data_IF_363254567503
#
_entry.id   IF_363254567503
#
_cell.length_a   1.000
_cell.length_b   1.000
_cell.length_c   1.000
_cell.angle_alpha   90.00
_cell.angle_beta   90.00
_cell.angle_gamma   90.00
#
_symmetry.space_group_name_H-M   'P 1'
#
loop_
_entity.id
_entity.type
_entity.pdbx_description
1 polymer ?
#
# COMPACT_ATOMS: atom_id res chain seq x y z
N UNK A 1 -10.36 -14.57 3.49
CA UNK A 1 -10.51 -14.44 4.51
C UNK A 1 -8.47 -14.45 5.35
N UNK A 2 -8.22 -13.31 5.41
CA UNK A 2 -6.57 -13.54 5.32
C UNK A 2 -6.39 -14.64 6.81
N UNK A 3 -5.31 -15.29 6.54
CA UNK A 3 -4.89 -15.91 7.91
C UNK A 3 -3.84 -14.75 8.72
N UNK A 4 -3.53 -13.45 7.94
CA UNK A 4 -3.08 -12.67 9.33
C UNK A 4 -3.95 -12.74 10.65
N UNK A 5 -5.25 -12.39 10.42
CA UNK A 5 -6.02 -11.88 11.38
C UNK A 5 -6.09 -12.59 12.73
N UNK A 6 -5.37 -13.76 12.17
CA UNK A 6 -5.78 -15.20 13.29
C UNK A 6 -4.60 -15.16 14.34
N UNK A 7 -3.12 -14.68 13.30
CA UNK A 7 -1.63 -14.56 14.18
C UNK A 7 -1.52 -13.15 14.31
N UNK A 8 -1.92 -12.28 14.16
CA UNK A 8 -1.07 -10.69 13.76
C UNK A 8 -1.90 -10.52 15.78
N UNK A 9 -3.36 -10.50 16.46
CA UNK A 9 -3.78 -9.90 17.48
C UNK A 9 -2.91 -10.27 18.62
N UNK A 10 -2.59 -9.18 19.18
CA UNK A 10 -1.31 -9.48 20.57
C UNK A 10 -0.17 -9.34 20.04
N UNK A 11 0.19 -9.90 18.52
CA UNK A 11 1.84 -9.84 18.56
C UNK A 11 2.81 -8.56 18.32
N UNK A 12 3.37 -8.13 19.20
CA UNK A 12 4.54 -7.48 19.34
C UNK A 12 4.76 -6.46 18.09
N UNK A 13 4.72 -7.16 16.85
CA UNK A 13 5.10 -6.37 15.30
C UNK A 13 3.58 -5.90 15.15
N UNK A 14 2.92 -6.97 14.91
CA UNK A 14 1.82 -7.18 14.11
C UNK A 14 0.58 -6.65 14.38
N UNK A 15 0.35 -6.67 15.82
CA UNK A 15 -1.37 -5.97 16.46
C UNK A 15 -1.30 -4.51 15.86
N UNK A 16 -0.05 -3.83 16.66
CA UNK A 16 -0.37 -2.64 15.81
C UNK A 16 -1.01 -2.37 14.65
N UNK A 17 -0.36 -3.00 13.17
CA UNK A 17 -0.85 -2.99 11.99
C UNK A 17 -2.13 -3.48 11.90
N UNK A 18 -2.16 -4.31 12.38
CA UNK A 18 -3.36 -5.40 12.54
C UNK A 18 -4.73 -4.32 12.38
N UNK A 19 -4.34 -4.15 14.16
CA UNK A 19 -5.48 -3.04 14.88
C UNK A 19 -5.81 -1.70 14.16
N UNK A 20 -4.88 -1.05 13.81
CA UNK A 20 -5.12 0.28 13.68
C UNK A 20 -5.10 0.65 11.73
N UNK A 21 -4.52 -0.02 10.86
CA UNK A 21 -4.28 0.17 9.76
C UNK A 21 -4.43 -0.88 8.57
N UNK A 22 -4.25 -2.10 9.19
CA UNK A 22 -4.92 -3.58 8.09
C UNK A 22 -6.50 -3.32 7.76
N UNK A 23 -6.86 -3.15 6.23
CA UNK A 23 -8.34 -2.73 6.00
C UNK A 23 -8.95 -1.39 6.15
N UNK A 24 -8.19 -0.99 6.83
CA UNK A 24 -8.98 0.79 7.09
C UNK A 24 -8.82 1.04 6.35
N UNK A 25 -9.68 2.26 5.51
CA UNK A 25 -9.91 3.48 4.55
C UNK A 25 -8.38 4.46 4.79
N UNK A 26 -7.65 4.35 3.45
CA UNK A 26 -6.66 5.86 3.77
C UNK A 26 -7.16 6.44 2.69
N UNK A 27 -6.97 7.97 2.46
CA UNK A 27 -6.66 8.74 1.98
C UNK A 27 -5.91 9.73 1.27
N UNK A 28 -4.96 9.75 2.26
CA UNK A 28 -3.91 10.66 2.65
C UNK A 28 -2.84 10.25 1.43
N UNK A 29 -2.10 11.25 0.68
CA UNK A 29 -2.00 10.47 -0.87
C UNK A 29 -0.35 9.98 -0.17
N UNK A 30 0.53 10.58 0.78
CA UNK A 30 1.67 10.03 1.67
C UNK A 30 1.58 8.74 2.08
N UNK A 31 0.25 8.05 2.43
CA UNK A 31 0.12 7.23 3.28
C UNK A 31 -0.29 6.21 2.53
N UNK A 32 -1.11 6.44 0.80
CA UNK A 32 -1.21 5.51 0.02
C UNK A 32 -0.12 5.18 -0.81
N UNK A 33 0.79 6.07 -0.98
CA UNK A 33 2.24 5.94 -1.75
C UNK A 33 2.81 4.95 -0.98
N UNK A 34 3.14 5.13 0.40
CA UNK A 34 3.97 4.49 1.33
C UNK A 34 3.32 2.46 1.45
N UNK A 35 2.46 2.50 1.63
CA UNK A 35 1.66 1.07 1.67
C UNK A 35 2.50 0.69 0.03
N UNK A 36 2.06 1.26 -1.15
CA UNK A 36 1.98 0.76 -2.07
C UNK A 36 3.64 0.41 -2.36
N UNK A 37 4.68 1.04 -2.03
CA UNK A 37 5.89 0.70 -1.97
C UNK A 37 6.74 -0.23 -0.79
N UNK A 38 5.93 -0.32 0.62
CA UNK A 38 6.05 -1.34 1.15
C UNK A 38 5.99 -3.02 0.74
N UNK A 39 4.24 -2.69 -0.31
CA UNK A 39 4.28 -4.14 -0.17
C UNK A 39 4.59 -4.64 -1.45
N UNK A 40 5.20 -3.89 -2.61
CA UNK A 40 6.46 -3.85 -3.28
C UNK A 40 7.91 -4.33 -3.05
N UNK A 41 8.22 -3.79 -1.86
CA UNK A 41 9.62 -4.20 -0.88
C UNK A 41 8.92 -5.45 -0.12
N UNK A 42 7.99 -6.24 0.13
CA UNK A 42 7.49 -7.16 0.64
C UNK A 42 7.93 -8.83 -0.06
N UNK A 43 8.10 -8.28 -1.72
CA UNK A 43 7.97 -9.66 -2.66
C UNK A 43 9.74 -10.42 -2.24
N UNK A 44 9.38 -10.89 -2.06
CA UNK A 44 10.96 -12.27 -1.42
C UNK A 44 10.60 -12.14 0.06
N UNK A 45 10.52 -11.41 0.99
CA UNK A 45 10.89 -11.36 2.18
C UNK A 45 9.18 -11.57 3.44
N UNK A 46 9.06 -11.61 4.51
CA UNK A 46 8.26 -11.72 5.46
C UNK A 46 7.48 -10.11 5.47
N UNK A 47 6.12 -9.23 5.87
CA UNK A 47 5.74 -8.49 6.07
C UNK A 47 6.00 -8.01 7.43
N UNK A 48 6.43 -8.62 8.34
CA UNK A 48 7.23 -8.49 9.75
C UNK A 48 8.46 -7.73 9.64
N UNK A 49 9.59 -7.94 8.54
CA UNK A 49 10.76 -7.81 7.99
C UNK A 49 10.19 -6.20 7.58
N UNK A 50 8.84 -6.09 6.63
CA UNK A 50 8.57 -4.29 6.32
C UNK A 50 8.41 -3.64 7.18
N UNK A 51 7.66 -4.11 8.32
CA UNK A 51 7.14 -3.42 9.74
C UNK A 51 8.21 -3.55 10.37
N UNK A 52 9.10 -3.79 10.37
CA UNK A 52 10.73 -3.93 11.41
C UNK A 52 11.40 -2.42 10.63
N UNK A 53 11.24 -2.39 9.35
CA UNK A 53 12.14 -1.40 8.21
C UNK A 53 10.93 -0.04 8.04
N UNK A 54 9.82 0.46 8.64
CA UNK A 54 9.02 1.21 8.25
C UNK A 54 9.56 2.19 8.55
N UNK A 55 10.05 2.82 9.67
CA UNK A 55 10.47 3.98 10.11
C UNK A 55 11.61 4.38 9.33
N UNK A 56 13.10 3.17 8.59
CA UNK A 56 13.60 3.44 7.90
C UNK A 56 13.47 3.97 6.46
N UNK A 57 12.35 3.02 6.07
CA UNK A 57 11.90 3.55 4.47
C UNK A 57 10.94 4.74 4.47
N UNK A 58 10.45 5.50 5.58
CA UNK A 58 9.67 6.87 5.47
C UNK A 58 11.21 7.72 5.69
N UNK A 59 11.93 7.39 6.76
CA UNK A 59 13.34 8.55 6.67
C UNK A 59 14.18 8.42 5.29
N UNK A 60 14.22 6.97 4.65
CA UNK A 60 14.88 7.34 3.18
C UNK A 60 13.93 7.81 1.76
N UNK A 61 12.77 7.97 2.33
CA UNK A 61 11.95 8.29 1.04
C UNK A 61 11.27 9.22 1.31
N UNK A 62 12.07 10.62 2.35
CA UNK A 62 11.69 11.75 2.27
C UNK A 62 9.97 11.50 3.13
N UNK A 63 9.29 11.01 3.57
CA UNK A 63 8.20 10.57 4.04
C UNK A 63 7.02 10.35 3.34
N UNK A 64 7.56 9.64 2.22
CA UNK A 64 6.85 9.49 1.18
C UNK A 64 6.33 10.59 0.12
N UNK A 65 6.62 11.75 0.76
CA UNK A 65 6.02 12.74 -0.02
C UNK A 65 6.40 12.19 -1.82
N UNK A 66 5.20 12.45 -2.70
CA UNK A 66 5.35 11.89 -3.78
C UNK A 66 5.93 12.93 -4.80
N UNK A 67 6.11 13.93 -4.64
CA UNK A 67 7.06 14.96 -5.60
C UNK A 67 8.32 15.43 -5.31
N UNK A 68 8.45 14.16 -4.53
CA UNK A 68 10.32 14.86 -3.65
C UNK A 68 10.67 13.57 -4.01
N UNK A 69 9.73 12.32 -4.28
CA UNK A 69 10.54 10.46 -4.89
C UNK A 69 10.40 10.97 -6.09
N UNK A 70 9.08 11.74 -7.05
CA UNK A 70 9.27 11.48 -8.42
C UNK A 70 10.39 12.24 -8.86
N UNK A 71 10.92 13.26 -8.39
CA UNK A 71 12.00 14.22 -8.28
C UNK A 71 13.63 13.11 -8.08
N UNK A 72 13.55 12.33 -7.50
CA UNK A 72 14.92 11.64 -7.13
C UNK A 72 15.54 11.31 -8.71
N UNK A 73 17.16 11.77 -8.53
CA UNK A 73 17.81 11.34 -9.56
C UNK A 73 19.16 10.15 -9.05
N UNK A 74 20.01 9.92 -10.19
CA UNK A 74 21.38 9.09 -10.10
C UNK A 74 21.56 9.33 -8.29
N UNK A 75 21.57 10.59 -7.82
CA UNK A 75 22.41 10.31 -6.43
C UNK A 75 21.70 10.07 -5.48
N UNK A 76 20.41 10.44 -5.31
CA UNK A 76 18.91 9.46 -4.63
C UNK A 76 18.88 8.01 -4.67
N UNK A 77 19.19 7.80 -5.96
CA UNK A 77 19.20 6.06 -6.42
C UNK A 77 20.75 5.48 -5.54
N UNK A 78 21.58 6.16 -5.25
CA UNK A 78 22.97 5.77 -5.08
C UNK A 78 22.67 5.52 -3.52
N UNK A 79 22.38 6.81 -3.21
CA UNK A 79 22.03 6.91 -1.56
C UNK A 79 21.23 5.66 -0.71
N UNK A 80 20.07 5.66 -1.46
CA UNK A 80 18.97 4.55 -1.33
C UNK A 80 20.05 2.87 -1.57
N UNK A 81 20.44 2.68 -2.67
CA UNK A 81 21.25 1.41 -2.58
C UNK A 81 22.53 1.42 -1.87
N UNK A 82 22.75 2.15 -0.81
CA UNK A 82 23.69 2.57 -0.03
C UNK A 82 23.10 2.03 1.71
N UNK A 83 21.69 2.65 1.69
CA UNK A 83 21.48 2.58 2.71
C UNK A 83 20.51 0.99 3.28
N UNK A 84 21.77 0.29 4.03
CA UNK A 84 21.03 -0.66 5.26
C UNK A 84 20.07 -0.82 6.46
N UNK A 85 19.33 0.08 6.15
CA UNK A 85 17.93 0.58 7.09
C UNK A 85 17.06 0.05 5.96
N UNK A 86 17.07 -0.07 5.11
CA UNK A 86 16.00 -0.12 3.41
C UNK A 86 16.20 -1.66 3.04
N UNK A 87 15.45 -1.86 1.99
CA UNK A 87 16.18 -3.30 0.79
C UNK A 87 16.36 -2.42 -0.44
N UNK A 88 17.85 -3.06 -0.28
CA UNK A 88 19.29 -2.09 -1.63
C UNK A 88 18.51 -3.03 -2.71
N UNK A 89 17.69 -2.76 -3.41
CA UNK A 89 17.31 -3.44 -5.00
C UNK A 89 16.94 -2.30 -6.06
N UNK A 90 17.93 -2.16 -7.11
CA UNK A 90 17.78 -0.87 -7.84
C UNK A 90 16.35 -1.31 -8.62
N UNK A 91 16.10 -2.58 -9.00
CA UNK A 91 14.79 -2.40 -9.50
C UNK A 91 13.58 -1.74 -9.11
N UNK A 92 13.88 -2.49 -7.52
CA UNK A 92 12.54 -1.31 -6.16
C UNK A 92 12.71 -0.14 -6.15
N UNK A 93 13.73 0.12 -6.34
CA UNK A 93 14.24 1.77 -6.09
C UNK A 93 13.07 2.81 -7.40
N UNK A 94 14.06 2.02 -8.71
CA UNK A 94 13.35 2.72 -9.61
C UNK A 94 11.96 2.64 -9.66
N UNK A 95 11.49 1.61 -9.73
CA UNK A 95 9.44 1.25 -9.20
C UNK A 95 9.42 2.49 -8.43
N UNK A 96 9.80 2.94 -7.78
CA UNK A 96 9.19 3.82 -6.33
C UNK A 96 9.01 4.94 -6.88
N UNK A 97 10.19 5.63 -7.60
CA UNK A 97 10.58 6.66 -8.42
C UNK A 97 8.81 6.80 -9.43
N UNK A 98 9.27 5.44 -10.69
CA UNK A 98 7.82 5.62 -11.49
C UNK A 98 6.73 5.76 -11.10
N UNK A 99 6.29 5.14 -9.78
CA UNK A 99 5.18 5.11 -9.48
C UNK A 99 4.73 6.55 -8.88
N UNK A 100 5.76 7.11 -7.86
CA UNK A 100 5.65 8.39 -7.63
C UNK A 100 5.45 9.40 -9.03
N UNK A 101 6.37 9.53 -9.71
CA UNK A 101 5.71 9.88 -11.40
C UNK A 101 4.28 9.56 -11.45
N UNK A 102 4.19 8.33 -11.48
CA UNK A 102 2.42 8.17 -12.09
C UNK A 102 1.71 8.59 -11.60
N UNK A 103 1.77 8.62 -10.27
CA UNK A 103 0.97 8.98 -9.15
C UNK A 103 0.72 10.54 -9.26
N UNK A 104 1.66 11.75 -9.28
CA UNK A 104 2.27 12.77 -10.08
C UNK A 104 0.99 13.49 -10.87
N UNK A 105 1.11 12.11 -12.25
CA UNK A 105 0.43 12.40 -13.66
C UNK A 105 -1.98 12.18 -12.90
N UNK A 106 -1.51 11.54 -12.19
CA UNK A 106 -2.82 10.62 -12.05
C UNK A 106 -3.94 11.99 -10.99
N UNK A 107 -3.05 13.08 -10.60
CA UNK A 107 -3.78 14.38 -9.73
C UNK A 107 -4.38 15.37 -10.99
N UNK A 108 -3.73 15.19 -12.17
CA UNK A 108 -4.39 15.88 -13.07
C UNK A 108 -5.62 15.48 -13.74
N UNK A 109 -5.73 13.77 -13.71
CA UNK A 109 -7.00 13.11 -14.60
C UNK A 109 -8.04 13.10 -13.53
N UNK A 110 -7.93 13.20 -12.24
CA UNK A 110 -8.90 12.68 -11.34
C UNK A 110 -8.59 13.64 -10.27
N UNK A 111 -7.54 14.59 -9.87
CA UNK A 111 -7.31 14.92 -8.65
C UNK A 111 -6.31 14.81 -7.41
N UNK A 112 -6.46 13.48 -7.43
CA UNK A 112 -5.78 12.50 -6.42
C UNK A 112 -5.25 10.91 -6.35
N UNK A 113 -4.72 10.44 -6.00
CA UNK A 113 -4.64 9.45 -5.89
C UNK A 113 -5.56 8.58 -4.96
N UNK A 114 -6.00 9.28 -4.62
CA UNK A 114 -7.43 8.61 -3.69
C UNK A 114 -8.47 8.11 -4.50
N UNK A 115 -8.58 9.93 -5.32
CA UNK A 115 -10.37 9.95 -6.23
C UNK A 115 -9.56 8.62 -7.55
N UNK A 116 -8.44 8.91 -7.88
CA UNK A 116 -8.28 7.96 -8.80
C UNK A 116 -8.75 6.30 -8.41
N UNK A 117 -8.20 5.77 -7.77
CA UNK A 117 -8.46 4.98 -6.56
C UNK A 117 -10.49 4.50 -6.73
N UNK A 118 -11.01 5.77 -6.06
CA UNK A 118 -11.54 5.51 -5.95
C UNK A 118 -13.15 5.50 -7.64
N UNK A 119 -12.14 6.05 -8.77
CA UNK A 119 -12.98 6.37 -9.81
C UNK A 119 -13.18 4.55 -10.61
N UNK A 120 -11.84 4.08 -10.04
CA UNK A 120 -11.95 2.46 -10.80
C UNK A 120 -12.88 1.42 -9.52
N UNK A 121 -13.19 1.93 -8.67
CA UNK A 121 -14.12 1.19 -7.60
C UNK A 121 -15.46 1.15 -8.07
N UNK A 122 -16.48 -0.04 -8.44
CA UNK A 122 -15.42 -1.52 -8.08
C UNK A 122 -15.13 -1.87 -9.28
N UNK A 123 -14.30 -2.56 -8.82
CA UNK A 123 -13.56 -3.67 -10.39
C UNK A 123 -13.13 -5.16 -9.26
N UNK A 124 -13.27 -5.98 -9.88
CA UNK A 124 -13.13 -7.59 -8.93
C UNK A 124 -11.51 -7.84 -9.05
N UNK A 125 -10.98 -8.54 -8.45
CA UNK A 125 -9.44 -8.57 -7.90
C UNK A 125 -8.89 -8.73 -9.18
N UNK A 126 -9.11 -9.04 -10.34
CA UNK A 126 -8.23 -9.77 -11.61
C UNK A 126 -8.65 -8.46 -12.55
N UNK A 127 -9.43 -7.56 -12.60
CA UNK A 127 -9.68 -6.45 -13.17
C UNK A 127 -8.76 -4.97 -12.15
N UNK A 128 -8.56 -4.88 -11.56
CA UNK A 128 -7.64 -4.58 -10.36
C UNK A 128 -6.05 -4.70 -10.58
N UNK A 129 -5.54 -6.03 -10.65
CA UNK A 129 -4.41 -6.86 -11.20
C UNK A 129 -4.09 -6.35 -12.24
N UNK A 130 -4.80 -6.14 -13.59
CA UNK A 130 -4.70 -5.57 -15.21
C UNK A 130 -4.63 -4.62 -15.36
N UNK A 131 -5.32 -3.44 -14.31
CA UNK A 131 -5.44 -2.45 -14.43
C UNK A 131 -4.01 -1.99 -13.63
N UNK A 132 -3.12 -2.25 -12.19
CA UNK A 132 -2.13 -2.24 -11.59
C UNK A 132 -0.73 -2.35 -12.56
N UNK A 133 -1.12 -3.36 -12.89
CA UNK A 133 -0.22 -4.19 -14.13
C UNK A 133 0.46 -3.02 -15.21
N UNK A 134 -0.48 -2.05 -15.85
CA UNK A 134 -0.52 -1.28 -16.66
C UNK A 134 -0.72 0.24 -16.26
N UNK A 135 -0.49 0.38 -15.14
CA UNK A 135 -0.08 2.11 -14.59
C UNK A 135 0.77 1.85 -14.06
N UNK A 136 1.62 1.05 -13.51
CA UNK A 136 2.48 1.22 -12.15
C UNK A 136 3.20 -0.06 -12.43
N UNK A 137 4.75 0.45 -11.73
CA UNK A 137 5.87 -0.59 -12.34
C UNK A 137 5.98 -1.79 -10.69
N UNK A 138 6.15 -3.06 -10.73
CA UNK A 138 6.03 -4.05 -9.53
C UNK A 138 4.79 -4.49 -8.88
N UNK A 139 3.92 -4.38 -9.70
CA UNK A 139 2.14 -4.50 -8.85
C UNK A 139 1.75 -6.05 -9.44
N UNK A 140 2.11 -6.89 -9.56
CA UNK A 140 1.78 -8.05 -9.35
C UNK A 140 0.59 -8.46 -8.46
N UNK A 141 0.51 -9.96 -8.79
CA UNK A 141 -1.26 -10.03 -8.37
C UNK A 141 -1.19 -10.01 -6.75
N UNK A 142 -0.38 -10.63 -6.38
CA UNK A 142 -0.01 -10.64 -4.43
C UNK A 142 0.15 -9.08 -4.16
N UNK A 143 1.01 -8.50 -5.03
CA UNK A 143 1.07 -6.82 -4.00
C UNK A 143 0.21 -6.06 -4.63
N UNK A 144 -0.86 -5.70 -5.30
CA UNK A 144 -1.64 -5.00 -5.77
C UNK A 144 -3.05 -5.74 -5.19
N UNK A 145 -2.79 -7.18 -4.34
CA UNK A 145 -4.31 -7.92 -3.85
C UNK A 145 -3.90 -7.27 -2.20
N UNK A 146 -2.87 -7.10 -2.02
CA UNK A 146 -2.72 -7.02 -0.22
C UNK A 146 -2.55 -5.23 -0.03
N UNK A 147 -2.12 -4.59 -1.45
CA UNK A 147 -2.25 -3.05 -0.86
C UNK A 147 -3.97 -2.63 -1.24
N UNK A 148 -4.87 -3.51 -1.62
CA UNK A 148 -6.53 -3.20 -1.89
C UNK A 148 -7.13 -3.48 -1.07
N UNK A 149 -6.90 -4.68 -0.21
CA UNK A 149 -7.40 -5.26 0.87
C UNK A 149 -7.02 -4.42 2.40
N UNK A 150 -5.48 -4.17 2.37
CA UNK A 150 -4.86 -3.45 3.31
C UNK A 150 -5.83 -2.03 3.30
N UNK A 151 -6.15 -1.51 2.20
CA UNK A 151 -6.62 -0.37 1.85
C UNK A 151 -8.57 -0.04 2.02
N UNK A 152 -8.77 -1.41 2.25
CA UNK A 152 -10.43 -1.63 1.99
C UNK A 152 -11.70 -1.28 0.69
N UNK A 153 -10.21 -1.47 -0.27
CA UNK A 153 -11.11 -1.35 -1.64
C UNK A 153 -11.50 -3.24 -1.79
N UNK A 154 -10.25 -4.08 -1.58
CA UNK A 154 -10.80 -5.34 -1.65
C UNK A 154 -11.23 -5.97 0.26
N UNK A 155 -12.48 -7.02 0.44
CA UNK A 155 -12.34 -7.16 1.07
C UNK A 155 -11.91 -8.43 1.91
N UNK A 156 -11.77 -9.33 3.10
CA UNK A 156 -10.94 -10.19 3.55
C UNK A 156 -9.87 -10.03 3.93
N UNK A 157 -9.37 -8.72 4.57
CA UNK A 157 -8.38 -8.06 5.47
C UNK A 157 -8.54 -8.72 7.27
N UNK A 158 -9.88 -8.68 7.41
CA UNK A 158 -10.32 -9.11 9.06
C UNK A 158 -11.54 -10.42 9.04
N UNK A 159 -11.46 -11.51 9.34
CA UNK A 159 -12.35 -12.43 9.79
C UNK A 159 -13.82 -11.16 10.35
N UNK A 160 -15.43 -12.24 10.54
CA UNK A 160 -16.11 -11.33 10.38
C UNK A 160 -16.36 -11.36 12.41
N UNK A 161 -15.42 -12.31 12.90
CA UNK A 161 -15.71 -12.32 14.38
C UNK A 161 -14.40 -11.20 15.06
N UNK A 162 -13.95 -10.77 14.47
CA UNK A 162 -12.31 -9.64 14.68
C UNK A 162 -13.69 -9.08 15.11
N UNK A 163 -12.66 -8.36 16.93
CA UNK A 163 -13.49 -7.18 17.06
C UNK A 163 -12.71 -5.49 16.07
N UNK A 164 -12.36 -5.89 15.61
CA UNK A 164 -11.43 -4.65 14.56
C UNK A 164 -12.47 -4.46 13.05
N UNK A 165 -13.41 -6.06 12.71
CA UNK A 165 -13.47 -5.61 11.82
C UNK A 165 -15.11 -4.67 12.24
N UNK A 166 -15.73 -4.84 13.52
CA UNK A 166 -17.17 -3.69 13.62
C UNK A 166 -16.14 -2.01 13.66
N UNK A 167 -15.34 -2.25 14.01
CA UNK A 167 -14.58 -0.52 13.48
C UNK A 167 -14.25 0.17 12.00
N UNK A 168 -14.00 -1.34 11.16
CA UNK A 168 -13.98 -1.07 10.16
C UNK A 168 -14.92 -0.81 9.23
N UNK A 169 -16.12 -1.86 9.98
CA UNK A 169 -17.68 -1.74 9.42
C UNK A 169 -18.31 -0.21 9.29
N UNK A 170 -17.53 0.61 10.56
CA UNK A 170 -18.49 1.15 11.19
C UNK A 170 -18.12 2.60 10.22
N UNK A 171 -16.67 2.49 9.61
CA UNK A 171 -15.68 3.33 8.48
C UNK A 171 -16.50 3.37 6.91
N UNK A 172 -17.35 2.21 7.26
CA UNK A 172 -18.41 2.36 5.38
C UNK A 172 -16.84 1.46 4.23
N UNK A 173 -16.02 1.17 4.56
CA UNK A 173 -14.49 1.15 4.01
C UNK A 173 -15.56 0.58 2.10
N UNK A 174 -14.70 1.31 1.23
CA UNK A 174 -15.19 0.91 -0.02
C UNK A 174 -15.82 -0.28 -0.77
N UNK A 175 -15.39 -1.49 -0.31
CA UNK A 175 -15.57 -2.83 -1.02
C UNK A 175 -16.85 -3.05 0.21
N UNK A 176 -17.34 -2.31 1.19
CA UNK A 176 -18.75 -2.69 1.68
C UNK A 176 -20.01 -1.66 1.26
N UNK A 177 -19.85 -0.14 0.56
CA UNK A 177 -20.30 0.64 -0.53
C UNK A 177 -20.84 0.12 -1.28
N UNK A 178 -20.41 -0.88 -2.17
CA UNK A 178 -21.17 -1.32 -3.11
C UNK A 178 -21.83 -2.79 -2.34
N UNK A 179 -22.92 -3.18 -2.74
CA UNK A 179 -23.93 -4.10 -2.12
C UNK A 179 -25.06 -3.60 -1.40
N UNK A 180 -25.37 -1.87 -1.09
CA UNK A 180 -26.09 -1.54 -0.57
C UNK A 180 -27.13 -0.72 -2.03
N UNK A 181 -27.64 -1.89 -2.30
CA UNK A 181 -28.83 -0.98 -3.75
C UNK A 181 -29.71 -2.08 -3.30
#
# INVERSE_FOLDING_TARGET
>A
MSGYCSIAPGHPVHGHYHDHEYGFPQREERELFERLVLEINQAGLSWETILRKRSNFQRAYDGFDVDTVAAYGESDIARLLGDAGIIRNRLKVLAAIHNAQVIQQLRASHGSFAQWLDAQHPLDKAAWIKLFKKTFRFTGGEITGEFLMSLGYLPGAHHADCPVFKRIQALSPPWMQHGKA
#
